data_IF_544355127905
#
_entry.id   IF_544355127905
#
_cell.length_a   1.000
_cell.length_b   1.000
_cell.length_c   1.000
_cell.angle_alpha   90.00
_cell.angle_beta   90.00
_cell.angle_gamma   90.00
#
_symmetry.space_group_name_H-M   'P 1'
#
loop_
_entity.id
_entity.type
_entity.pdbx_description
1 polymer ?
#
# COMPACT_ATOMS: atom_id res chain seq x y z
N UNK A 1 -6.73 -18.67 -10.21
CA UNK A 1 -7.44 -17.35 -10.42
C UNK A 1 -6.54 -16.22 -10.15
N UNK A 2 -6.39 -15.28 -10.89
CA UNK A 2 -5.46 -14.19 -10.60
C UNK A 2 -6.52 -13.28 -9.69
N UNK A 3 -5.84 -13.15 -8.63
CA UNK A 3 -6.85 -11.49 -7.64
C UNK A 3 -6.26 -10.26 -8.04
N UNK A 4 -7.26 -9.88 -8.51
CA UNK A 4 -7.06 -8.28 -9.24
C UNK A 4 -6.53 -7.39 -8.14
N UNK A 5 -5.89 -6.61 -8.27
CA UNK A 5 -5.66 -5.70 -6.87
C UNK A 5 -5.87 -4.07 -7.62
N UNK A 6 -6.47 -2.80 -7.38
CA UNK A 6 -6.32 -1.90 -7.44
C UNK A 6 -4.89 -0.81 -6.63
N UNK A 7 -4.35 -0.23 -7.43
CA UNK A 7 -3.09 0.66 -6.72
C UNK A 7 -3.24 1.83 -6.70
N UNK A 8 -3.34 2.58 -5.46
CA UNK A 8 -3.40 4.03 -5.31
C UNK A 8 -1.86 4.22 -4.84
N UNK A 9 -1.71 5.55 -5.02
CA UNK A 9 -0.53 6.56 -4.67
C UNK A 9 -0.88 7.64 -4.45
N UNK A 10 -0.58 8.14 -3.06
CA UNK A 10 -1.01 9.30 -2.60
C UNK A 10 -0.06 10.47 -3.31
N UNK A 11 -0.36 11.95 -2.86
CA UNK A 11 -0.08 12.79 -3.78
C UNK A 11 1.50 12.93 -3.04
N UNK A 12 2.01 12.47 -1.75
CA UNK A 12 3.27 13.06 -1.32
C UNK A 12 3.95 11.61 -1.97
N UNK A 13 3.78 10.85 -2.46
CA UNK A 13 4.59 9.60 -2.74
C UNK A 13 4.69 9.31 -3.88
N UNK A 14 3.90 10.38 -4.91
CA UNK A 14 4.05 10.98 -6.28
C UNK A 14 4.91 11.41 -6.42
N UNK A 15 4.59 12.56 -5.60
CA UNK A 15 5.40 14.13 -5.81
C UNK A 15 6.92 13.98 -5.22
N UNK A 16 7.21 13.24 -3.75
CA UNK A 16 8.27 12.76 -3.39
C UNK A 16 9.44 11.99 -4.13
N UNK A 17 8.98 10.55 -4.23
CA UNK A 17 9.80 9.84 -4.59
C UNK A 17 9.39 9.62 -6.31
N UNK A 18 10.93 9.54 -6.78
CA UNK A 18 11.29 9.22 -8.19
C UNK A 18 10.84 8.21 -8.66
N UNK A 19 10.21 8.73 -10.31
CA UNK A 19 9.44 7.44 -10.39
C UNK A 19 10.05 5.60 -10.93
N UNK A 20 10.80 5.59 -11.14
CA UNK A 20 11.98 4.56 -11.56
C UNK A 20 11.81 3.88 -9.71
N UNK A 21 12.02 4.99 -8.25
CA UNK A 21 12.31 4.33 -7.62
C UNK A 21 10.75 3.91 -7.02
N UNK A 22 9.65 4.83 -7.40
CA UNK A 22 8.24 4.25 -7.03
C UNK A 22 7.98 3.07 -7.45
N UNK A 23 8.52 2.05 -8.82
CA UNK A 23 8.29 0.71 -9.43
C UNK A 23 9.07 -0.07 -8.90
N UNK A 24 10.52 0.23 -8.36
CA UNK A 24 11.08 -0.74 -7.65
C UNK A 24 10.37 -0.81 -6.17
N UNK A 25 9.97 0.34 -5.68
CA UNK A 25 8.86 0.20 -4.53
C UNK A 25 7.46 -1.08 -4.63
N UNK A 26 7.02 -0.86 -5.48
CA UNK A 26 5.65 -1.20 -5.38
C UNK A 26 6.15 -2.32 -6.01
N UNK A 27 6.97 -3.05 -6.85
CA UNK A 27 7.13 -4.56 -7.46
C UNK A 27 7.59 -4.78 -6.48
N UNK A 28 8.56 -4.41 -4.95
CA UNK A 28 8.94 -5.32 -3.98
C UNK A 28 7.99 -5.70 -2.91
N UNK A 29 6.84 -4.94 -2.51
CA UNK A 29 5.71 -4.52 -2.17
C UNK A 29 4.77 -5.86 -2.52
N UNK A 30 4.19 -5.64 -3.99
CA UNK A 30 3.51 -6.98 -4.19
C UNK A 30 3.89 -8.39 -4.23
N UNK A 31 5.34 -8.19 -3.47
CA UNK A 31 5.90 -10.18 -3.52
C UNK A 31 5.29 -10.33 -2.36
N UNK A 32 5.52 -9.30 -1.54
CA UNK A 32 4.90 -9.47 -0.39
C UNK A 32 3.95 -9.41 0.93
N UNK A 33 3.26 -8.02 0.36
CA UNK A 33 1.93 -8.10 0.73
C UNK A 33 0.98 -9.12 -0.06
N UNK A 34 0.09 -9.37 1.68
CA UNK A 34 -0.89 -9.95 1.59
C UNK A 34 -2.02 -9.70 2.60
N UNK A 35 -3.60 -10.47 2.46
CA UNK A 35 -4.07 -10.35 3.50
C UNK A 35 -4.15 -10.63 4.81
N UNK A 36 -3.49 -11.40 5.38
CA UNK A 36 -2.58 -11.76 5.99
C UNK A 36 -1.77 -10.58 6.74
N UNK A 37 -0.53 -10.25 5.95
CA UNK A 37 0.33 -9.11 6.47
C UNK A 37 0.28 -8.06 5.71
N UNK A 38 -0.88 -7.57 6.17
CA UNK A 38 -1.29 -6.29 5.07
C UNK A 38 -1.55 -4.38 5.45
N UNK A 39 -0.06 -4.72 6.13
CA UNK A 39 0.76 -3.44 6.12
C UNK A 39 2.33 -3.56 5.99
N UNK A 40 2.72 -2.68 5.32
CA UNK A 40 4.51 -2.95 5.34
C UNK A 40 4.80 -1.50 4.89
N UNK A 41 5.68 -1.61 6.18
CA UNK A 41 6.80 -0.16 6.74
C UNK A 41 8.11 -0.69 5.86
N UNK A 42 8.69 0.34 5.32
CA UNK A 42 9.88 0.83 4.28
C UNK A 42 10.56 1.65 5.42
N UNK A 43 11.08 1.41 6.02
CA UNK A 43 12.05 2.27 7.12
C UNK A 43 13.01 2.51 6.41
N UNK A 44 14.09 3.18 6.28
CA UNK A 44 15.42 3.55 5.68
C UNK A 44 16.04 3.45 7.13
N UNK A 45 15.82 3.23 8.05
CA UNK A 45 16.57 3.53 9.53
C UNK A 45 16.55 1.92 9.85
N UNK A 46 15.77 1.25 9.20
CA UNK A 46 15.41 -0.57 9.62
C UNK A 46 16.76 -1.22 9.18
N UNK A 47 17.70 -2.21 10.07
CA UNK A 47 18.40 -3.00 9.50
C UNK A 47 17.99 -3.82 9.05
N UNK A 48 16.89 -4.56 9.73
CA UNK A 48 16.68 -6.00 9.17
C UNK A 48 15.38 -5.89 9.16
N UNK A 49 14.84 -7.11 8.57
CA UNK A 49 13.47 -7.12 7.91
C UNK A 49 12.98 -7.60 9.48
N UNK A 50 11.60 -7.41 10.21
CA UNK A 50 10.74 -7.65 11.00
C UNK A 50 9.11 -7.96 10.93
N UNK A 51 9.09 -8.92 11.23
CA UNK A 51 6.95 -9.39 11.40
C UNK A 51 6.69 -8.85 12.80
N UNK A 52 5.58 -7.64 12.82
CA UNK A 52 5.28 -7.35 14.36
C UNK A 52 3.97 -7.19 13.90
N UNK A 53 3.08 -7.27 15.02
CA UNK A 53 1.65 -7.23 15.40
C UNK A 53 0.73 -8.36 14.63
N UNK A 54 1.59 -9.42 15.30
CA UNK A 54 1.15 -10.67 14.89
C UNK A 54 1.28 -11.35 13.41
N UNK A 55 2.33 -10.78 12.90
CA UNK A 55 2.47 -11.04 11.46
C UNK A 55 1.69 -10.03 10.62
N UNK A 56 0.70 -9.30 10.63
CA UNK A 56 -0.01 -8.35 10.13
C UNK A 56 1.22 -6.98 9.58
N UNK A 57 2.10 -6.91 10.17
CA UNK A 57 2.48 -5.66 9.82
C UNK A 57 4.15 -6.57 9.32
N UNK A 58 4.87 -5.99 8.41
CA UNK A 58 6.00 -6.30 7.91
C UNK A 58 6.76 -4.79 7.58
N UNK A 59 7.82 -4.81 9.06
CA UNK A 59 8.92 -3.57 9.13
C UNK A 59 10.25 -4.11 7.84
N UNK A 60 10.65 -3.38 6.80
CA UNK A 60 11.75 -4.05 5.71
C UNK A 60 12.58 -3.01 5.81
N UNK A 61 13.87 -3.02 5.34
CA UNK A 61 14.63 -1.90 4.59
C UNK A 61 14.41 -1.10 3.82
N UNK A 62 14.27 0.18 3.89
CA UNK A 62 14.14 0.97 2.32
C UNK A 62 15.32 0.91 1.96
N UNK A 63 16.17 0.53 1.23
CA UNK A 63 17.20 0.95 0.84
C UNK A 63 17.47 2.02 -0.41
N UNK A 64 16.72 2.02 -1.08
CA UNK A 64 16.27 3.23 -2.07
C UNK A 64 15.76 4.92 -1.61
N UNK A 65 15.11 4.66 -0.75
CA UNK A 65 15.21 6.33 0.01
C UNK A 65 15.15 6.95 1.08
N UNK A 66 15.27 7.84 1.34
CA UNK A 66 15.75 8.50 2.90
C UNK A 66 14.25 8.67 3.82
N UNK A 67 13.18 8.20 3.07
CA UNK A 67 12.06 8.63 3.68
C UNK A 67 11.36 7.06 3.77
N UNK A 68 10.64 6.66 4.91
CA UNK A 68 9.70 5.97 5.41
C UNK A 68 8.10 5.89 4.47
N UNK A 69 8.09 4.62 3.82
CA UNK A 69 7.10 4.66 2.96
C UNK A 69 6.37 3.69 3.49
N UNK A 70 5.10 4.26 3.80
CA UNK A 70 3.72 2.54 4.12
C UNK A 70 3.20 1.92 2.90
N UNK A 71 2.40 0.89 3.18
CA UNK A 71 1.87 0.26 1.79
C UNK A 71 0.97 -0.61 2.63
N UNK A 72 -0.26 -0.22 2.59
CA UNK A 72 -1.77 -0.76 3.18
C UNK A 72 -2.55 -1.22 2.33
N UNK A 73 -2.82 -2.59 2.40
CA UNK A 73 -3.84 -3.87 1.56
C UNK A 73 -4.85 -3.55 2.51
N UNK A 74 -6.25 -3.09 1.73
CA UNK A 74 -7.05 -3.05 2.13
C UNK A 74 -8.55 -4.04 1.44
N UNK A 75 -9.14 -4.82 2.25
CA UNK A 75 -10.06 -5.78 1.34
C UNK A 75 -11.55 -5.23 1.62
N UNK A 76 -11.84 -5.26 -0.05
CA UNK A 76 -13.15 -4.88 0.23
C UNK A 76 -14.49 -5.70 -0.29
N UNK A 77 -14.68 -6.32 0.72
CA UNK A 77 -15.74 -6.79 0.40
C UNK A 77 -17.20 -6.64 0.40
N UNK A 78 -17.22 -5.45 0.92
CA UNK A 78 -18.31 -4.98 0.70
C UNK A 78 -18.31 -3.48 0.26
N UNK A 79 -18.67 -2.86 -0.71
CA UNK A 79 -18.47 -1.93 -1.52
C UNK A 79 -19.35 -0.61 -0.70
N UNK A 80 -20.23 -0.67 0.47
CA UNK A 80 -20.78 0.03 1.12
C UNK A 80 -19.62 1.21 2.16
N UNK A 81 -18.67 0.35 2.57
CA UNK A 81 -17.73 0.78 3.47
C UNK A 81 -16.51 1.33 2.55
N UNK A 82 -17.09 1.87 1.38
CA UNK A 82 -16.08 2.80 0.36
C UNK A 82 -15.94 4.21 0.89
N UNK A 83 -17.15 4.31 0.82
CA UNK A 83 -17.72 5.79 1.23
C UNK A 83 -17.04 6.25 2.33
N UNK A 84 -16.64 6.02 3.09
CA UNK A 84 -16.42 6.23 4.81
C UNK A 84 -14.48 5.68 5.09
N UNK A 85 -14.25 5.72 3.44
CA UNK A 85 -12.28 5.34 4.05
C UNK A 85 -11.62 6.30 2.77
N UNK A 86 -12.62 6.36 1.64
CA UNK A 86 -11.86 7.02 0.55
C UNK A 86 -12.92 8.17 0.38
N UNK A 87 -12.00 9.06 -0.28
CA UNK A 87 -13.05 10.19 -1.11
C UNK A 87 -13.98 9.78 -1.95
N UNK A 88 -14.97 10.50 -2.16
CA UNK A 88 -15.88 10.18 -3.22
C UNK A 88 -15.84 9.69 -4.66
N UNK A 89 -14.31 10.44 -5.24
CA UNK A 89 -14.25 10.34 -6.30
C UNK A 89 -12.84 9.19 -6.55
N UNK A 90 -12.67 8.51 -5.38
CA UNK A 90 -12.10 7.35 -5.23
C UNK A 90 -12.48 6.14 -5.39
N UNK A 91 -13.78 6.58 -4.17
CA UNK A 91 -14.81 5.69 -4.34
C UNK A 91 -15.35 4.90 -5.33
N UNK A 92 -15.80 6.10 -6.00
CA UNK A 92 -16.52 5.83 -7.45
C UNK A 92 -15.70 5.06 -8.46
N UNK A 93 -14.52 5.29 -8.96
CA UNK A 93 -13.32 4.91 -9.32
C UNK A 93 -13.36 3.03 -8.82
N UNK A 94 -13.31 2.80 -7.82
CA UNK A 94 -13.07 1.52 -7.43
C UNK A 94 -14.75 0.93 -7.56
N UNK A 95 -15.42 1.54 -7.75
CA UNK A 95 -17.09 1.00 -8.07
C UNK A 95 -17.31 0.31 -9.23
N UNK A 96 -16.49 1.18 -10.22
CA UNK A 96 -16.14 0.78 -12.13
C UNK A 96 -15.65 -0.54 -11.89
N UNK A 97 -14.94 -1.36 -11.14
CA UNK A 97 -13.80 -2.37 -10.88
C UNK A 97 -14.34 -3.34 -10.15
N UNK A 98 -15.63 -4.00 -10.66
CA UNK A 98 -16.10 -4.63 -9.64
C UNK A 98 -15.55 -5.77 -8.96
N UNK A 99 -14.52 -6.33 -10.26
CA UNK A 99 -13.87 -7.45 -9.70
C UNK A 99 -12.92 -6.86 -8.66
N UNK A 100 -12.37 -6.02 -8.58
CA UNK A 100 -11.26 -5.57 -7.64
C UNK A 100 -11.91 -5.72 -6.48
N UNK A 101 -11.72 -6.82 -5.42
CA UNK A 101 -11.24 -6.52 -3.93
C UNK A 101 -10.43 -5.87 -3.48
N UNK A 102 -9.43 -5.88 -3.52
CA UNK A 102 -8.36 -5.46 -2.65
C UNK A 102 -7.55 -4.36 -3.29
N UNK A 103 -7.18 -3.50 -2.72
CA UNK A 103 -6.66 -1.81 -2.87
C UNK A 103 -5.42 -1.94 -2.13
N UNK A 104 -4.07 -1.85 -2.68
CA UNK A 104 -3.10 -1.35 -2.00
C UNK A 104 -2.49 0.08 -2.33
N UNK A 105 -2.68 1.01 -0.90
CA UNK A 105 -2.55 1.90 -0.66
C UNK A 105 -0.70 2.62 -0.52
N UNK A 106 -0.03 2.98 -1.10
CA UNK A 106 1.46 3.58 -1.14
C UNK A 106 1.30 5.15 -0.91
N UNK A 107 2.08 5.25 0.65
CA UNK A 107 1.69 6.51 0.95
C UNK A 107 3.50 6.77 2.33
N UNK A 108 3.77 7.84 2.02
CA UNK A 108 4.57 8.42 3.14
C UNK A 108 4.10 8.59 4.04
N UNK A 109 4.96 7.76 5.28
CA UNK A 109 4.50 7.92 6.80
C UNK A 109 4.16 9.21 7.23
N UNK A 110 4.61 10.15 6.66
CA UNK A 110 4.20 11.65 6.92
C UNK A 110 2.31 11.73 6.56
N UNK A 111 2.10 10.86 6.23
CA UNK A 111 0.62 11.25 5.32
C UNK A 111 -0.53 10.37 6.18
N UNK A 112 0.04 9.58 6.42
CA UNK A 112 -1.03 8.14 7.73
C UNK A 112 -1.44 8.77 8.33
#
# INVERSE_FOLDING_TARGET
MSTQFMIVRTVGFISEIPEDVQVKIMSFVLKRISPKTNFLVLDPECQENKLEDEGRTLRTVNPWTKKKVYAILDDYDDPKEWDQIYEPEIADELRKAPDCRYVITFMLASEY
#
